data_IF_877891228422
#
_entry.id   IF_877891228422
#
_cell.length_a   1.000
_cell.length_b   1.000
_cell.length_c   1.000
_cell.angle_alpha   90.00
_cell.angle_beta   90.00
_cell.angle_gamma   90.00
#
_symmetry.space_group_name_H-M   'P 1'
#
loop_
_entity.id
_entity.type
_entity.pdbx_description
1 polymer ?
#
# COMPACT_ATOMS: atom_id res chain seq x y z
N UNK A 1 -7.90 -3.57 24.79
CA UNK A 1 -8.20 -1.91 24.54
C UNK A 1 -7.60 -1.78 23.58
N UNK A 2 -9.12 -1.04 22.43
CA UNK A 2 -9.78 -0.90 20.96
C UNK A 2 -7.76 0.02 21.39
N UNK A 3 -7.69 -0.25 19.53
CA UNK A 3 -6.38 0.74 19.64
C UNK A 3 -7.12 1.95 19.70
N UNK A 4 -6.89 3.27 20.03
CA UNK A 4 -7.03 4.64 19.43
C UNK A 4 -6.76 4.12 18.00
N UNK A 5 -6.85 4.34 17.08
CA UNK A 5 -7.28 4.95 15.42
C UNK A 5 -6.27 6.28 16.07
N UNK A 6 -5.39 6.51 15.32
CA UNK A 6 -4.82 7.19 15.42
C UNK A 6 -5.05 8.37 13.97
N UNK A 7 -6.58 7.82 13.46
CA UNK A 7 -6.64 8.99 12.60
C UNK A 7 -7.42 10.09 12.98
N UNK A 8 -6.18 10.53 12.24
CA UNK A 8 -6.65 11.91 11.70
C UNK A 8 -7.97 12.38 11.25
N UNK A 9 -8.89 12.81 11.42
CA UNK A 9 -10.23 13.52 11.04
C UNK A 9 -9.99 13.57 9.37
N UNK A 10 -8.70 13.94 8.75
CA UNK A 10 -8.55 14.05 7.50
C UNK A 10 -7.35 13.21 7.30
N UNK A 11 -7.65 12.31 5.96
CA UNK A 11 -6.55 11.44 5.47
C UNK A 11 -5.06 12.47 5.53
N UNK A 12 -4.28 12.51 6.61
CA UNK A 12 -2.86 13.42 6.58
C UNK A 12 -1.91 12.27 6.70
N UNK A 13 -0.55 12.47 5.74
CA UNK A 13 0.23 11.63 5.59
C UNK A 13 1.34 11.82 4.42
N UNK A 14 2.53 11.07 4.01
CA UNK A 14 3.32 11.03 3.13
C UNK A 14 2.33 9.56 1.68
N UNK A 15 3.00 10.69 0.73
CA UNK A 15 2.29 9.79 -0.91
C UNK A 15 4.33 9.21 -0.89
N UNK A 16 4.77 7.43 -0.42
CA UNK A 16 5.61 6.90 -1.11
C UNK A 16 6.15 7.02 0.61
N UNK A 17 7.27 5.88 -0.03
CA UNK A 17 7.95 5.92 1.87
C UNK A 17 9.00 6.73 1.96
N UNK A 18 9.69 7.33 2.49
CA UNK A 18 10.79 8.20 2.67
C UNK A 18 10.44 9.49 3.14
N UNK A 19 9.40 10.15 3.37
CA UNK A 19 9.12 11.01 4.30
C UNK A 19 8.58 11.05 5.46
N UNK A 20 8.24 10.23 6.04
CA UNK A 20 7.43 10.08 6.95
C UNK A 20 8.36 10.07 8.40
N UNK A 21 9.63 10.14 8.51
CA UNK A 21 10.18 10.32 9.50
C UNK A 21 9.89 11.98 9.99
N UNK A 22 9.54 13.12 9.09
CA UNK A 22 9.51 14.18 9.61
C UNK A 22 8.09 14.58 10.16
N UNK A 23 7.00 13.78 9.95
CA UNK A 23 5.88 13.81 10.74
C UNK A 23 5.80 12.81 12.42
N UNK A 24 7.00 11.86 12.34
CA UNK A 24 7.06 11.38 13.88
C UNK A 24 8.23 12.28 14.91
N UNK A 25 8.89 12.97 13.94
CA UNK A 25 9.94 13.71 14.62
C UNK A 25 8.60 15.15 14.85
N UNK A 26 8.07 15.61 14.77
CA UNK A 26 7.08 16.25 15.16
C UNK A 26 6.09 16.53 15.94
N UNK A 27 6.17 14.96 16.67
CA UNK A 27 4.98 14.40 17.76
C UNK A 27 3.69 13.84 16.84
N UNK A 28 3.78 13.61 15.52
CA UNK A 28 2.46 13.39 14.96
C UNK A 28 2.73 12.11 14.52
N UNK A 29 1.30 11.57 14.05
CA UNK A 29 1.36 10.36 13.33
C UNK A 29 0.21 10.34 12.18
N UNK A 30 0.06 9.39 11.08
CA UNK A 30 -0.38 10.04 9.76
C UNK A 30 -0.17 7.99 9.28
N UNK A 31 -0.84 8.40 7.94
CA UNK A 31 -0.65 7.45 6.93
C UNK A 31 0.49 7.73 5.99
N UNK A 32 0.68 6.50 5.52
CA UNK A 32 2.12 6.33 4.08
C UNK A 32 1.18 5.78 2.95
N UNK A 33 0.84 6.37 1.94
CA UNK A 33 0.34 5.61 1.12
C UNK A 33 1.56 4.82 0.67
N UNK A 34 1.50 3.37 0.36
CA UNK A 34 2.78 2.74 -0.34
C UNK A 34 2.19 2.40 -1.98
N UNK A 35 2.47 3.15 -2.93
CA UNK A 35 2.23 2.10 -4.33
C UNK A 35 2.83 1.05 -4.33
N UNK A 36 2.40 0.17 -5.14
CA UNK A 36 3.29 -1.35 -5.56
C UNK A 36 2.64 -1.22 -7.02
N UNK A 37 3.53 -1.06 -8.13
CA UNK A 37 3.61 -2.04 -9.06
C UNK A 37 3.86 -3.53 -9.34
N UNK A 38 2.55 -4.04 -9.63
CA UNK A 38 2.06 -5.64 -9.33
C UNK A 38 2.07 -6.36 -10.58
N UNK A 39 2.00 -5.32 -11.69
CA UNK A 39 1.89 -6.46 -13.01
C UNK A 39 0.56 -6.93 -13.00
N UNK A 40 0.42 -7.94 -14.04
CA UNK A 40 -0.97 -8.70 -14.49
C UNK A 40 -0.57 -10.43 -14.87
N UNK A 41 0.13 -10.75 -13.92
CA UNK A 41 0.61 -12.08 -14.12
C UNK A 41 0.02 -12.99 -12.94
N UNK A 42 -1.67 -13.64 -13.15
CA UNK A 42 -1.91 -14.36 -12.24
C UNK A 42 -1.46 -14.89 -11.70
N UNK A 43 -0.25 -15.50 -12.03
CA UNK A 43 0.25 -17.14 -11.01
C UNK A 43 1.61 -16.17 -10.03
N UNK A 44 1.51 -14.84 -10.22
CA UNK A 44 2.76 -14.28 -9.13
C UNK A 44 1.54 -14.31 -8.27
N UNK A 45 2.35 -15.29 -7.08
CA UNK A 45 2.00 -14.81 -5.51
C UNK A 45 2.76 -13.99 -4.48
N UNK A 46 3.49 -13.32 -5.04
CA UNK A 46 4.26 -12.22 -4.42
C UNK A 46 3.42 -11.51 -3.86
N UNK A 47 3.95 -11.02 -2.34
CA UNK A 47 3.16 -9.89 -1.74
C UNK A 47 4.67 -8.89 -1.26
N UNK A 48 4.30 -8.40 -0.37
CA UNK A 48 5.29 -7.25 0.44
C UNK A 48 5.15 -6.51 1.89
N UNK A 49 5.94 -6.33 2.50
CA UNK A 49 6.13 -6.51 4.01
C UNK A 49 5.94 -4.87 4.05
N UNK A 50 5.22 -4.46 5.22
CA UNK A 50 5.18 -2.80 5.48
C UNK A 50 5.36 -2.80 6.94
N UNK A 51 5.75 -4.09 7.58
CA UNK A 51 5.88 -4.02 8.80
C UNK A 51 6.92 -2.98 9.28
N UNK A 52 8.04 -2.48 8.37
CA UNK A 52 8.87 -0.90 9.03
C UNK A 52 7.57 0.12 9.16
N UNK A 53 6.51 0.40 8.70
CA UNK A 53 5.95 1.15 8.44
C UNK A 53 5.19 1.07 9.76
N UNK A 54 4.53 -0.15 10.07
CA UNK A 54 2.82 -0.61 11.14
C UNK A 54 4.29 -0.20 12.87
N UNK A 55 5.48 -1.12 12.84
CA UNK A 55 6.17 -1.01 13.55
C UNK A 55 6.20 0.48 14.92
N UNK A 56 6.46 1.20 13.83
CA UNK A 56 6.60 2.47 14.34
C UNK A 56 5.04 3.97 14.43
N UNK A 57 3.98 2.90 14.33
CA UNK A 57 2.79 3.20 14.79
C UNK A 57 2.11 3.99 13.50
N UNK A 58 2.44 3.75 12.24
CA UNK A 58 1.69 4.79 11.18
C UNK A 58 0.85 3.62 10.31
N UNK A 59 -0.09 4.39 10.16
CA UNK A 59 -1.08 3.61 9.27
C UNK A 59 -0.65 3.24 7.60
N UNK A 60 -0.74 2.64 7.29
CA UNK A 60 -0.25 1.99 5.68
C UNK A 60 -1.62 2.25 4.92
N UNK A 61 -1.74 2.64 3.37
CA UNK A 61 -2.38 2.32 2.42
C UNK A 61 -1.76 1.94 1.26
N UNK A 62 -2.05 1.00 0.64
CA UNK A 62 -1.24 0.49 -0.20
C UNK A 62 -2.20 0.17 -1.86
N UNK A 63 -1.32 1.18 -2.49
CA UNK A 63 -1.89 1.44 -3.98
C UNK A 63 -1.60 0.32 -5.03
N UNK A 64 -2.65 -0.47 -5.51
CA UNK A 64 -2.12 -1.27 -6.55
C UNK A 64 -2.02 -1.41 -8.04
N UNK A 65 -0.76 -0.95 -8.36
CA UNK A 65 -1.01 -0.78 -9.91
C UNK A 65 -0.76 -1.58 -10.64
N UNK A 66 -1.33 -1.56 -12.09
CA UNK A 66 -0.39 -2.73 -13.16
C UNK A 66 0.77 -2.28 -13.54
N UNK A 67 0.92 -1.21 -13.63
CA UNK A 67 2.68 -0.31 -14.10
C UNK A 67 2.75 1.11 -14.08
N UNK A 68 3.53 1.91 -14.16
CA UNK A 68 3.71 3.13 -14.24
C UNK A 68 4.27 3.34 -15.74
N UNK A 69 4.10 4.61 -15.79
CA UNK A 69 4.00 5.99 -17.16
C UNK A 69 3.42 5.18 -18.13
N UNK A 70 4.43 4.67 -19.32
CA UNK A 70 3.95 3.96 -20.69
C UNK A 70 3.14 2.63 -20.21
N UNK A 71 3.10 1.97 -19.35
CA UNK A 71 2.50 0.64 -18.86
C UNK A 71 0.98 1.05 -18.48
N UNK A 72 0.91 2.05 -18.11
CA UNK A 72 -0.36 2.71 -17.16
C UNK A 72 -0.67 2.08 -15.78
N UNK A 73 -1.71 2.72 -15.22
CA UNK A 73 -2.18 2.19 -13.67
C UNK A 73 -2.97 0.82 -13.71
N UNK A 74 -3.86 0.72 -14.98
CA UNK A 74 -4.46 -0.31 -15.44
C UNK A 74 -4.06 -1.37 -16.71
N UNK A 75 -4.37 -2.38 -16.87
CA UNK A 75 -3.87 -2.43 -18.04
C UNK A 75 -5.21 -2.62 -19.34
N UNK A 76 -4.40 -3.11 -20.07
CA UNK A 76 -5.42 -3.48 -21.09
C UNK A 76 -6.93 -4.41 -20.75
N UNK A 77 -7.57 -4.41 -21.30
CA UNK A 77 -8.91 -5.12 -21.01
C UNK A 77 -8.90 -6.27 -21.10
N UNK A 78 -8.12 -7.22 -22.01
CA UNK A 78 -7.65 -8.25 -22.25
C UNK A 78 -7.52 -8.83 -20.62
N UNK A 79 -6.62 -8.11 -19.64
CA UNK A 79 -6.03 -8.67 -19.18
C UNK A 79 -6.12 -8.18 -17.59
N UNK A 80 -7.97 -7.78 -17.73
CA UNK A 80 -8.65 -7.43 -16.14
C UNK A 80 -8.69 -8.39 -15.29
N UNK A 81 -9.19 -9.81 -15.69
CA UNK A 81 -9.22 -10.65 -14.74
C UNK A 81 -7.92 -11.24 -14.13
N UNK A 82 -6.73 -11.36 -15.03
CA UNK A 82 -5.34 -11.68 -14.68
C UNK A 82 -4.79 -10.36 -13.41
N UNK A 83 -5.27 -9.23 -14.01
CA UNK A 83 -4.59 -8.36 -13.04
C UNK A 83 -5.62 -8.30 -11.63
N UNK A 84 -7.15 -8.74 -12.13
CA UNK A 84 -7.45 -8.76 -10.38
C UNK A 84 -6.99 -9.93 -9.56
N UNK A 85 -7.00 -11.36 -10.38
CA UNK A 85 -6.00 -12.39 -9.39
C UNK A 85 -4.77 -12.00 -9.20
N UNK A 86 -3.93 -11.02 -9.60
CA UNK A 86 -2.79 -10.48 -9.53
C UNK A 86 -2.74 -9.65 -8.14
N UNK A 87 -3.71 -8.72 -7.77
CA UNK A 87 -4.35 -8.26 -6.93
C UNK A 87 -4.38 -8.88 -5.91
N UNK A 88 -5.54 -10.12 -5.75
CA UNK A 88 -6.01 -10.74 -4.75
C UNK A 88 -4.54 -11.29 -4.18
N UNK A 89 -3.69 -11.99 -5.40
CA UNK A 89 -2.25 -12.66 -4.63
C UNK A 89 -2.12 -11.95 -3.93
N UNK A 90 -1.43 -10.56 -4.46
CA UNK A 90 -0.78 -9.83 -3.25
C UNK A 90 -1.15 -9.19 -2.04
N UNK A 91 -2.53 -8.69 -2.36
CA UNK A 91 -3.14 -8.59 -0.71
C UNK A 91 -2.72 -10.02 -0.34
N UNK A 92 -3.24 -11.39 -0.57
CA UNK A 92 -3.23 -12.58 0.32
C UNK A 92 -1.61 -12.94 1.36
N UNK A 93 -1.01 -12.28 -0.07
CA UNK A 93 0.53 -12.78 0.45
C UNK A 93 1.27 -11.20 0.91
N UNK A 94 1.07 -10.48 1.59
CA UNK A 94 1.16 -9.32 1.87
C UNK A 94 1.30 -9.26 3.34
N UNK A 95 2.00 -8.39 4.04
CA UNK A 95 1.85 -8.18 5.40
C UNK A 95 2.08 -6.98 6.07
N UNK A 96 1.58 -6.76 7.50
CA UNK A 96 1.74 -4.95 8.15
C UNK A 96 0.97 -4.07 7.64
N UNK A 97 0.12 -4.26 6.52
CA UNK A 97 -1.33 -3.66 5.72
C UNK A 97 -2.13 -4.15 6.30
N UNK A 98 -3.42 -3.63 7.31
CA UNK A 98 -4.72 -4.09 7.98
C UNK A 98 -5.72 -4.30 6.87
N UNK A 99 -6.49 -5.23 6.22
CA UNK A 99 -7.36 -4.94 5.83
C UNK A 99 -8.97 -4.84 6.23
#
# INVERSE_FOLDING_TARGET
MPRPLNDSTYLYGFHDRGGEQNMLDAGLGGWVLVTEEVGYDRNNTSGSNYTDLVSRGLGVIVRLNAGYAVVGTLPYERAYDDFAQRCANFVRSSSGAHL
#
